data_IF_274623528290
#
_entry.id   IF_274623528290
#
_cell.length_a   1.000
_cell.length_b   1.000
_cell.length_c   1.000
_cell.angle_alpha   90.00
_cell.angle_beta   90.00
_cell.angle_gamma   90.00
#
_symmetry.space_group_name_H-M   'P 1'
#
loop_
_entity.id
_entity.type
_entity.pdbx_description
1 polymer ?
#
# COMPACT_ATOMS: atom_id res chain seq x y z
N UNK A 1 -24.30 -4.33 4.53
CA UNK A 1 -23.02 -4.74 5.53
C UNK A 1 -21.18 -4.04 4.52
N UNK A 2 -20.93 -3.25 5.38
CA UNK A 2 -19.29 -2.87 5.07
C UNK A 2 -18.68 -3.75 5.05
N UNK A 3 -18.23 -3.87 3.31
CA UNK A 3 -17.07 -5.15 3.24
C UNK A 3 -15.72 -4.45 3.73
N UNK A 4 -14.93 -4.77 4.77
CA UNK A 4 -13.52 -4.68 4.81
C UNK A 4 -12.37 -5.03 4.55
N UNK A 5 -12.76 -6.59 3.37
CA UNK A 5 -11.85 -6.97 2.77
C UNK A 5 -11.92 -6.54 1.34
N UNK A 6 -10.55 -6.86 0.82
CA UNK A 6 -10.16 -6.58 -0.36
C UNK A 6 -11.44 -7.35 -1.63
N UNK A 7 -11.55 -5.95 -2.57
CA UNK A 7 -12.98 -6.69 -3.48
C UNK A 7 -11.23 -7.57 -4.66
N UNK A 8 -10.39 -7.58 -4.95
CA UNK A 8 -9.60 -7.74 -5.35
C UNK A 8 -9.43 -9.39 -5.73
N UNK A 9 -10.26 -10.28 -5.83
CA UNK A 9 -10.36 -11.51 -5.60
C UNK A 9 -11.04 -12.16 -6.81
N UNK A 10 -10.34 -13.27 -7.25
CA UNK A 10 -8.81 -13.79 -7.37
C UNK A 10 -7.49 -13.01 -8.09
N UNK A 11 -6.70 -13.50 -7.06
CA UNK A 11 -5.11 -12.50 -7.58
C UNK A 11 -4.61 -13.02 -8.59
N UNK A 12 -4.45 -12.72 -10.22
CA UNK A 12 -4.11 -13.58 -10.69
C UNK A 12 -2.69 -14.06 -10.55
N UNK A 13 -1.81 -13.33 -9.90
CA UNK A 13 -0.62 -13.14 -9.64
C UNK A 13 -0.07 -13.33 -8.19
N UNK A 14 0.60 -14.01 -7.82
CA UNK A 14 1.01 -14.01 -6.19
C UNK A 14 2.12 -14.60 -5.96
N UNK A 15 3.12 -13.47 -5.38
CA UNK A 15 4.34 -13.53 -4.79
C UNK A 15 4.48 -14.13 -3.20
N UNK A 16 4.55 -15.58 -3.50
CA UNK A 16 5.05 -16.07 -1.72
C UNK A 16 3.05 -16.11 -1.24
N UNK A 17 2.92 -15.27 -0.44
CA UNK A 17 1.73 -15.03 0.20
C UNK A 17 0.91 -14.47 0.13
N UNK A 18 1.54 -13.06 -1.02
CA UNK A 18 0.64 -12.01 -0.97
C UNK A 18 0.48 -11.91 -3.00
N UNK A 19 -0.56 -11.05 -2.70
CA UNK A 19 -1.12 -11.05 -3.91
C UNK A 19 -0.43 -9.66 -5.19
N UNK A 20 0.17 -10.58 -5.85
CA UNK A 20 1.11 -9.30 -7.01
C UNK A 20 0.02 -8.65 -7.94
N UNK A 21 -1.07 -7.34 -7.40
CA UNK A 21 -2.00 -6.67 -8.18
C UNK A 21 -1.27 -6.08 -8.74
N UNK A 22 -1.86 -5.89 -10.29
CA UNK A 22 -1.69 -4.70 -11.49
C UNK A 22 -1.84 -3.50 -10.29
N UNK A 23 -1.31 -2.25 -10.81
CA UNK A 23 -1.19 -1.39 -10.69
C UNK A 23 -1.14 0.11 -11.17
N UNK A 24 -1.59 1.08 -11.02
CA UNK A 24 -1.64 2.31 -11.59
C UNK A 24 -0.57 3.07 -11.57
N UNK A 25 0.69 2.96 -11.59
CA UNK A 25 2.05 3.77 -11.30
C UNK A 25 2.75 3.82 -12.28
N UNK A 26 3.55 5.28 -12.12
CA UNK A 26 4.74 5.61 -13.18
C UNK A 26 5.74 5.17 -13.04
N UNK A 27 5.76 4.50 -11.68
CA UNK A 27 7.32 3.90 -10.87
C UNK A 27 7.48 2.59 -11.35
N UNK A 28 9.05 2.25 -11.58
CA UNK A 28 9.08 1.23 -11.89
C UNK A 28 9.42 0.14 -10.54
N UNK A 29 8.40 -1.49 -10.82
CA UNK A 29 8.16 -1.65 -10.04
C UNK A 29 8.21 -3.31 -10.49
N UNK A 30 8.33 -4.71 -9.82
CA UNK A 30 7.63 -5.87 -10.22
C UNK A 30 6.44 -5.90 -10.97
N UNK A 31 5.66 -5.06 -10.20
CA UNK A 31 3.93 -5.73 -10.26
C UNK A 31 3.71 -5.16 -11.50
N UNK A 32 2.61 -5.31 -12.51
CA UNK A 32 2.34 -5.55 -13.82
C UNK A 32 1.44 -3.91 -13.33
N UNK A 33 2.36 -3.36 -14.77
CA UNK A 33 1.78 -1.63 -14.71
C UNK A 33 0.42 -1.74 -15.73
N UNK A 34 -1.03 -1.61 -15.10
CA UNK A 34 -2.17 -1.16 -16.07
C UNK A 34 -2.42 0.09 -16.32
N UNK A 35 -2.12 1.16 -17.12
CA UNK A 35 -2.51 2.50 -16.90
C UNK A 35 -3.41 3.10 -16.95
N UNK A 36 -4.97 1.41 -17.92
CA UNK A 36 -5.82 1.80 -18.11
C UNK A 36 -7.50 1.32 -16.84
N UNK A 37 -6.70 1.53 -15.81
CA UNK A 37 -7.13 0.72 -14.48
C UNK A 37 -8.09 1.88 -13.86
N UNK A 38 -9.39 1.61 -14.00
CA UNK A 38 -10.03 2.66 -13.08
C UNK A 38 -10.03 2.61 -11.62
N UNK A 39 -9.46 1.43 -10.60
CA UNK A 39 -9.48 1.47 -9.38
C UNK A 39 -8.31 0.76 -8.67
N UNK A 40 -7.28 1.06 -8.09
CA UNK A 40 -6.23 0.53 -7.33
C UNK A 40 -6.11 -0.43 -5.95
N UNK A 41 -5.53 -1.21 -5.67
CA UNK A 41 -5.65 -1.44 -4.60
C UNK A 41 -5.25 -0.69 -3.29
N UNK A 42 -4.34 0.77 -3.93
CA UNK A 42 -3.79 1.29 -2.92
C UNK A 42 -4.70 2.49 -2.82
N UNK A 43 -6.06 2.89 -3.85
CA UNK A 43 -7.24 3.53 -3.59
C UNK A 43 -8.20 2.71 -2.58
N UNK A 44 -8.21 1.56 -2.53
CA UNK A 44 -9.29 0.80 -1.80
C UNK A 44 -8.55 0.75 -0.54
N UNK A 45 -7.56 0.89 -0.42
CA UNK A 45 -6.05 0.81 0.88
C UNK A 45 -7.00 2.36 1.74
N UNK A 46 -6.97 3.65 1.10
CA UNK A 46 -6.71 4.54 0.81
C UNK A 46 -8.56 5.04 1.80
N UNK A 47 -9.44 4.16 0.86
CA UNK A 47 -10.75 4.61 1.22
C UNK A 47 -11.19 3.99 2.62
N UNK A 48 -10.46 2.52 3.01
CA UNK A 48 -10.76 1.44 3.66
C UNK A 48 -9.78 2.03 5.02
N UNK A 49 -8.90 2.95 5.13
CA UNK A 49 -7.97 3.23 6.01
C UNK A 49 -8.69 3.85 7.37
N UNK A 50 -9.70 4.58 7.08
CA UNK A 50 -10.46 5.51 8.02
C UNK A 50 -10.79 4.24 8.73
N UNK A 51 -11.52 3.02 8.58
CA UNK A 51 -12.37 1.97 8.90
C UNK A 51 -11.07 1.23 9.80
N UNK A 52 -10.07 0.83 9.11
CA UNK A 52 -9.33 0.02 9.10
C UNK A 52 -8.28 0.07 10.40
N UNK A 53 -7.99 1.48 10.64
CA UNK A 53 -7.28 2.28 11.85
C UNK A 53 -7.63 1.66 13.42
N UNK A 54 -8.97 1.18 12.91
CA UNK A 54 -10.29 1.35 14.50
C UNK A 54 -10.15 0.05 15.11
N UNK A 55 -9.56 -0.94 14.12
CA UNK A 55 -9.89 -2.37 14.44
C UNK A 55 -8.60 -2.80 15.00
N UNK A 56 -8.75 -3.84 16.26
CA UNK A 56 -7.41 -3.79 17.08
C UNK A 56 -7.37 -5.48 16.23
N UNK A 57 -8.30 -6.17 15.63
CA UNK A 57 -8.33 -7.47 14.74
C UNK A 57 -8.84 -7.54 13.63
N UNK A 58 -7.65 -8.05 12.96
CA UNK A 58 -8.26 -8.00 11.22
C UNK A 58 -7.97 -9.67 10.84
N UNK A 59 -8.88 -10.41 10.19
CA UNK A 59 -9.11 -11.42 9.76
C UNK A 59 -8.91 -11.70 8.22
N UNK A 60 -7.88 -12.38 7.83
CA UNK A 60 -7.25 -12.31 6.81
C UNK A 60 -8.11 -13.37 6.00
N UNK A 61 -8.54 -13.06 5.01
CA UNK A 61 -9.37 -14.19 4.11
C UNK A 61 -8.94 -14.91 2.75
N UNK A 62 -8.22 -13.54 2.09
CA UNK A 62 -7.05 -13.55 1.01
C UNK A 62 -6.33 -12.91 1.25
N UNK A 63 -5.19 -13.45 0.11
CA UNK A 63 -3.75 -13.13 -0.18
C UNK A 63 -3.96 -10.96 -0.22
N UNK A 64 -4.91 -10.76 -0.93
CA UNK A 64 -5.53 -9.65 -0.98
C UNK A 64 -5.45 -8.46 0.09
N UNK A 65 -5.84 -9.34 0.74
CA UNK A 65 -6.71 -8.84 2.56
C UNK A 65 -4.95 -8.38 2.94
N UNK A 66 -3.37 -9.38 2.65
CA UNK A 66 -2.86 -9.24 3.51
C UNK A 66 -1.34 -8.03 2.86
N UNK A 67 -1.85 -7.50 1.29
CA UNK A 67 -1.26 -6.46 1.05
C UNK A 67 -2.22 -5.60 1.20
N UNK A 68 -3.56 -5.28 1.72
CA UNK A 68 -4.25 -3.94 2.53
C UNK A 68 -3.85 -4.22 3.52
N UNK A 69 -4.04 -4.75 4.56
CA UNK A 69 -3.24 -4.25 5.94
C UNK A 69 -1.95 -3.93 5.70
N UNK A 70 -0.90 -4.59 4.83
CA UNK A 70 0.44 -3.95 4.66
C UNK A 70 0.49 -2.52 4.09
N UNK A 71 -0.38 -2.02 3.52
CA UNK A 71 -0.52 -0.46 2.90
C UNK A 71 -0.95 0.30 3.85
N UNK A 72 -1.73 -0.34 4.70
CA UNK A 72 -2.67 0.39 5.71
C UNK A 72 -1.73 0.70 6.98
N UNK A 73 -0.90 0.26 7.71
CA UNK A 73 0.68 0.40 8.61
C UNK A 73 1.31 0.84 7.81
N UNK A 74 1.23 1.02 6.61
CA UNK A 74 2.77 1.56 5.61
C UNK A 74 2.00 3.38 5.60
N UNK A 75 0.30 3.44 5.69
CA UNK A 75 0.40 4.75 5.74
C UNK A 75 0.64 5.23 6.94
N UNK A 76 0.37 4.51 8.22
CA UNK A 76 0.54 4.81 9.57
C UNK A 76 1.69 5.08 9.62
N UNK A 77 2.44 4.70 9.08
CA UNK A 77 4.13 4.92 9.58
C UNK A 77 4.61 6.41 8.85
N UNK A 78 4.09 6.84 7.05
CA UNK A 78 4.00 8.09 6.63
C UNK A 78 3.60 8.99 7.66
N UNK A 79 2.66 8.86 8.18
CA UNK A 79 1.78 9.91 9.02
C UNK A 79 2.97 10.52 10.09
N UNK A 80 2.79 9.22 10.72
CA UNK A 80 3.59 9.35 12.46
C UNK A 80 4.91 10.24 11.80
N UNK A 81 5.59 9.95 10.51
CA UNK A 81 6.97 10.78 10.53
C UNK A 81 6.33 12.52 10.20
N UNK A 82 5.15 12.47 9.29
CA UNK A 82 4.89 13.59 8.64
C UNK A 82 4.47 14.59 10.04
N UNK A 83 3.94 14.01 11.05
CA UNK A 83 3.67 15.03 12.48
C UNK A 83 4.75 15.22 13.16
N UNK A 84 5.93 14.74 12.71
CA UNK A 84 7.78 15.37 13.43
C UNK A 84 7.92 16.26 12.59
N UNK A 85 8.18 16.61 11.78
CA UNK A 85 8.06 17.70 10.48
C UNK A 85 7.19 19.15 10.74
N UNK A 86 8.03 20.08 11.35
CA UNK A 86 7.48 21.46 11.58
C UNK A 86 7.16 21.80 10.12
N UNK A 87 5.78 23.05 10.06
CA UNK A 87 5.69 23.07 8.51
C UNK A 87 6.11 24.43 8.31
N UNK A 88 7.62 24.64 8.63
CA UNK A 88 7.91 25.67 7.82
C UNK A 88 9.38 24.72 7.22
N UNK A 89 8.95 24.81 6.05
CA UNK A 89 9.79 25.40 4.60
C UNK A 89 10.01 24.32 4.00
N UNK A 90 10.02 24.10 2.58
CA UNK A 90 10.71 23.56 1.53
C UNK A 90 10.98 21.72 1.01
N UNK A 91 10.72 21.13 2.50
CA UNK A 91 11.25 20.14 2.30
C UNK A 91 10.02 19.16 1.92
N UNK A 92 9.10 19.64 1.55
CA UNK A 92 8.06 18.34 0.97
C UNK A 92 8.10 17.87 -0.37
N UNK A 93 9.06 18.31 -1.58
CA UNK A 93 9.24 17.50 -2.54
C UNK A 93 9.94 16.78 -2.70
N UNK A 94 11.48 16.99 -1.46
CA UNK A 94 13.04 16.15 -2.09
C UNK A 94 12.54 15.02 -0.77
N UNK A 95 11.64 15.14 0.38
CA UNK A 95 11.25 13.84 1.28
C UNK A 95 10.26 13.34 0.58
N UNK A 96 9.47 13.95 0.47
CA UNK A 96 8.23 12.74 0.03
C UNK A 96 8.88 11.76 -1.71
N UNK A 97 9.75 12.39 -2.33
CA UNK A 97 10.51 11.44 -3.36
C UNK A 97 10.87 10.54 -2.54
N UNK A 98 12.21 10.95 -1.68
CA UNK A 98 13.11 9.92 -1.12
C UNK A 98 12.39 9.35 -0.46
N UNK A 99 11.35 9.55 -0.07
CA UNK A 99 10.33 8.48 0.92
C UNK A 99 9.32 7.36 -0.12
N UNK A 100 9.30 8.13 -1.04
CA UNK A 100 8.56 7.15 -2.50
C UNK A 100 9.65 6.24 -2.58
N UNK A 101 10.88 6.79 -2.63
CA UNK A 101 11.90 5.64 -3.41
C UNK A 101 11.86 4.38 -1.95
N UNK A 102 12.08 5.02 -0.75
CA UNK A 102 12.18 3.84 0.60
C UNK A 102 10.64 3.39 0.55
N UNK A 103 9.92 3.39 0.23
CA UNK A 103 8.45 2.96 0.21
C UNK A 103 8.66 1.60 -0.90
N UNK A 104 9.74 2.08 -2.41
CA UNK A 104 9.70 1.06 -3.32
C UNK A 104 11.03 0.37 -2.76
N UNK A 105 12.13 0.03 -2.08
CA UNK A 105 12.73 0.12 -1.48
C UNK A 105 12.57 -0.98 -0.51
N UNK A 106 11.66 -0.59 0.82
CA UNK A 106 11.24 -1.21 1.64
C UNK A 106 10.07 -2.35 1.06
N UNK A 107 9.31 -2.27 0.21
CA UNK A 107 8.63 -3.34 -0.18
C UNK A 107 9.37 -4.21 -1.29
N UNK A 108 10.24 -3.58 -2.09
CA UNK A 108 11.21 -4.54 -2.39
C UNK A 108 12.04 -5.34 -1.69
N UNK A 109 12.21 -5.06 -0.66
CA UNK A 109 13.52 -6.19 0.12
C UNK A 109 12.41 -6.94 1.02
N UNK A 110 11.24 -6.93 1.18
CA UNK A 110 10.02 -7.76 1.43
C UNK A 110 10.12 -8.94 0.18
N UNK A 111 9.53 -8.73 -1.00
CA UNK A 111 9.58 -9.45 -1.96
C UNK A 111 11.36 -9.87 -2.60
N UNK A 112 12.67 -9.32 -2.03
CA UNK A 112 13.63 -10.28 -2.45
C UNK A 112 13.92 -10.90 -1.00
N UNK A 113 13.11 -11.56 0.04
CA UNK A 113 13.15 -12.33 1.27
C UNK A 113 12.48 -13.67 1.06
N UNK A 114 11.70 -13.51 0.45
CA UNK A 114 10.53 -15.00 -0.38
C UNK A 114 10.75 -15.01 -1.32
#
# INVERSE_FOLDING_TARGET
>A
MANYHSQFVPAPNTVGNMALLPLRTKVRGPAPTMPDMDKDIIDEALYLFKSLIFFRQYEIKSESDRVLVYLVLYILECLKKIQKVSPYQGVLQSNISFHISNLIFKARRLTMFM
#
